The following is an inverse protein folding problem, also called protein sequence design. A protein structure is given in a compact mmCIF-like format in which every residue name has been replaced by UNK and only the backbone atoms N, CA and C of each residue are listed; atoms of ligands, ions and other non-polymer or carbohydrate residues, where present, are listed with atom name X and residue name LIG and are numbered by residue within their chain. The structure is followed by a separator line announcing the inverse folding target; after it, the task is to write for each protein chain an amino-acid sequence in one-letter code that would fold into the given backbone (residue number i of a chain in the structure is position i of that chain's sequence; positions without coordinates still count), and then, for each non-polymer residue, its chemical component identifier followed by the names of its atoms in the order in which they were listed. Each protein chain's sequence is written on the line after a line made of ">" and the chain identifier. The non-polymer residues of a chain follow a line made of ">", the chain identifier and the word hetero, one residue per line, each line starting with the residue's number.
data_IF_297350248549
#
_entry.id   IF_297350248549
#
_cell.length_a   1.000
_cell.length_b   1.000
_cell.length_c   1.000
_cell.angle_alpha   90.00
_cell.angle_beta   90.00
_cell.angle_gamma   90.00
#
_symmetry.space_group_name_H-M   'P 1'
#
loop_
_entity.id
_entity.type
_entity.pdbx_description
1 polymer ?
#
# COMPACT_ATOMS: atom_id res chain seq x y z
N UNK A 1 -11.27 -11.00 2.14
CA UNK A 1 -12.32 -11.56 1.10
C UNK A 1 -13.48 -10.48 1.62
N UNK A 2 -14.54 -10.48 2.59
CA UNK A 2 -15.34 -10.13 2.38
C UNK A 2 -14.89 -8.21 2.39
N UNK A 3 -14.36 -7.92 3.04
CA UNK A 3 -14.16 -6.57 2.27
C UNK A 3 -13.57 -5.74 1.08
N UNK A 4 -12.65 -6.46 1.08
CA UNK A 4 -12.08 -6.79 -0.42
C UNK A 4 -12.87 -6.91 -1.51
N UNK A 5 -13.85 -7.63 -1.67
CA UNK A 5 -14.56 -7.86 -2.43
C UNK A 5 -15.91 -6.62 -2.79
N UNK A 6 -16.10 -6.05 -1.82
CA UNK A 6 -16.61 -4.95 -1.22
C UNK A 6 -16.15 -3.40 -1.37
N UNK A 7 -14.81 -3.33 -1.75
CA UNK A 7 -13.75 -2.56 -2.11
C UNK A 7 -14.12 -2.25 -3.51
N UNK A 8 -13.74 -3.88 -3.98
CA UNK A 8 -13.50 -3.75 -5.27
C UNK A 8 -14.89 -3.50 -6.49
N UNK A 9 -15.78 -3.90 -5.75
CA UNK A 9 -16.94 -3.71 -6.17
C UNK A 9 -17.33 -2.68 -6.35
N UNK A 10 -17.06 -1.85 -5.08
CA UNK A 10 -17.83 -0.62 -4.59
C UNK A 10 -17.23 0.30 -5.59
N UNK A 11 -15.70 0.23 -5.81
CA UNK A 11 -14.99 1.08 -6.49
C UNK A 11 -15.26 1.17 -8.03
N UNK A 12 -15.13 -0.06 -8.21
CA UNK A 12 -15.51 -0.17 -9.66
C UNK A 12 -16.62 0.16 -10.34
N UNK A 13 -17.74 0.28 -9.12
CA UNK A 13 -19.51 1.26 -9.69
C UNK A 13 -19.50 2.40 -9.84
N UNK A 14 -18.39 3.19 -9.23
CA UNK A 14 -18.14 4.56 -8.43
C UNK A 14 -17.93 5.24 -9.58
N UNK A 15 -17.62 6.89 -9.96
CA UNK A 15 -16.99 7.47 -11.07
C UNK A 15 -15.50 7.53 -10.34
N UNK A 16 -14.69 6.66 -9.67
CA UNK A 16 -13.38 7.12 -9.14
C UNK A 16 -12.73 6.62 -10.33
N UNK A 17 -13.37 5.24 -11.34
CA UNK A 17 -12.61 4.40 -12.49
C UNK A 17 -13.28 4.52 -13.07
N UNK A 18 -13.15 5.09 -14.08
CA UNK A 18 -13.82 5.10 -15.80
C UNK A 18 -12.57 3.66 -16.83
N UNK A 19 -13.24 3.50 -18.04
CA UNK A 19 -12.46 2.73 -18.78
C UNK A 19 -11.63 3.67 -19.56
N UNK A 20 -11.57 4.72 -19.31
CA UNK A 20 -10.66 6.10 -19.70
C UNK A 20 -9.37 6.80 -18.71
N UNK A 21 -9.38 5.87 -17.29
CA UNK A 21 -8.74 6.17 -16.19
C UNK A 21 -7.16 5.76 -16.05
N UNK A 22 -6.45 6.04 -15.85
CA UNK A 22 -5.10 5.46 -15.91
C UNK A 22 -5.02 4.23 -14.58
N UNK A 23 -6.12 4.67 -13.56
CA UNK A 23 -5.86 4.14 -12.38
C UNK A 23 -6.93 3.07 -12.25
N UNK A 24 -7.11 1.77 -12.20
CA UNK A 24 -7.88 0.89 -12.06
C UNK A 24 -8.06 -0.17 -11.34
N UNK A 25 -8.75 -0.87 -10.63
CA UNK A 25 -9.27 -2.04 -9.82
C UNK A 25 -9.44 -3.18 -10.69
N UNK A 26 -9.03 -4.45 -10.35
CA UNK A 26 -9.09 -5.74 -10.59
C UNK A 26 -10.84 -5.99 -10.57
N UNK A 27 -11.61 -6.41 -11.85
CA UNK A 27 -12.91 -6.34 -11.71
C UNK A 27 -13.38 -7.82 -11.11
N UNK A 28 -14.07 -7.78 -10.35
CA UNK A 28 -14.42 -9.03 -9.38
C UNK A 28 -15.63 -9.89 -10.38
N UNK A 29 -14.99 -11.24 -10.60
CA UNK A 29 -15.51 -12.28 -11.63
C UNK A 29 -17.15 -12.96 -10.79
N UNK A 30 -16.39 -13.18 -9.37
CA UNK A 30 -17.02 -13.94 -9.02
C UNK A 30 -16.57 -14.05 -7.33
N UNK A 31 -17.61 -14.30 -6.58
CA UNK A 31 -17.22 -13.87 -4.59
C UNK A 31 -18.15 -15.21 -4.31
N UNK A 32 -17.54 -16.21 -3.44
CA UNK A 32 -18.12 -17.33 -2.60
C UNK A 32 -17.54 -17.28 -1.02
N UNK A 33 -18.98 -16.54 -0.47
CA UNK A 33 -18.67 -15.57 1.08
C UNK A 33 -18.49 -17.32 2.08
N UNK A 34 -18.97 -18.52 1.77
CA UNK A 34 -19.27 -19.88 2.23
C UNK A 34 -17.41 -20.50 1.52
N UNK A 35 -17.08 -20.39 0.82
CA UNK A 35 -15.63 -20.92 0.61
C UNK A 35 -14.65 -19.68 1.25
N UNK A 36 -14.86 -18.91 1.18
CA UNK A 36 -13.92 -17.47 1.18
C UNK A 36 -13.21 -17.56 -0.17
N UNK A 37 -13.91 -17.14 -1.12
CA UNK A 37 -12.54 -17.31 -2.45
C UNK A 37 -13.88 -16.12 -3.15
N UNK A 38 -12.42 -15.14 -3.77
CA UNK A 38 -12.75 -14.23 -4.69
C UNK A 38 -11.80 -14.77 -5.83
N UNK A 39 -12.50 -14.73 -7.10
CA UNK A 39 -12.22 -14.91 -8.27
C UNK A 39 -12.21 -13.23 -8.90
N UNK A 40 -11.29 -12.92 -9.20
CA UNK A 40 -10.76 -11.61 -9.93
C UNK A 40 -10.18 -11.97 -11.37
N UNK A 41 -10.47 -10.82 -12.10
CA UNK A 41 -9.71 -10.75 -13.46
C UNK A 41 -8.29 -10.64 -13.30
N UNK A 42 -7.42 -11.55 -14.72
CA UNK A 42 -6.31 -11.77 -14.95
C UNK A 42 -5.52 -10.68 -15.25
N UNK A 43 -5.09 -10.15 -14.35
CA UNK A 43 -4.37 -8.45 -15.04
C UNK A 43 -2.97 -9.06 -15.93
N UNK A 44 -2.17 -10.64 -16.39
CA UNK A 44 -1.40 -10.70 -16.30
C UNK A 44 -1.29 -9.53 -17.96
N UNK A 45 -0.18 -8.84 -18.51
CA UNK A 45 1.24 -9.69 -18.11
C UNK A 45 1.78 -8.27 -17.41
N UNK A 46 0.94 -7.66 -16.50
CA UNK A 46 1.23 -6.57 -15.62
C UNK A 46 2.28 -6.74 -14.30
N UNK A 47 3.23 -6.22 -14.16
CA UNK A 47 4.14 -5.87 -13.14
C UNK A 47 3.87 -5.46 -11.82
N UNK A 48 4.39 -6.18 -10.94
CA UNK A 48 4.43 -5.05 -9.38
C UNK A 48 5.07 -3.69 -9.82
N UNK A 49 4.55 -2.40 -9.53
CA UNK A 49 5.44 -1.12 -9.20
C UNK A 49 6.69 -1.13 -9.04
N UNK A 50 7.00 -2.02 -8.15
CA UNK A 50 8.32 -2.05 -7.56
C UNK A 50 9.73 -2.61 -8.69
N UNK A 51 9.09 -3.67 -9.00
CA UNK A 51 9.89 -4.01 -10.63
C UNK A 51 9.85 -3.22 -11.76
N UNK A 52 8.98 -2.24 -11.39
CA UNK A 52 8.67 -1.11 -13.28
C UNK A 52 9.81 -0.35 -12.49
N UNK A 53 9.60 0.06 -10.80
CA UNK A 53 10.53 1.12 -10.83
C UNK A 53 12.13 1.12 -10.99
N UNK A 54 12.32 -0.27 -10.49
CA UNK A 54 13.82 -0.94 -10.28
C UNK A 54 14.64 -1.27 -11.67
N UNK A 55 13.72 -1.57 -12.76
CA UNK A 55 13.87 -1.68 -13.83
C UNK A 55 14.54 0.14 -14.55
N UNK A 56 13.34 1.00 -14.45
CA UNK A 56 13.68 2.19 -15.06
C UNK A 56 14.84 2.79 -14.27
N UNK A 57 14.94 2.79 -12.91
CA UNK A 57 16.39 3.00 -12.49
C UNK A 57 17.19 2.62 -12.67
N UNK A 58 17.53 1.42 -13.07
CA UNK A 58 18.69 0.70 -13.59
C UNK A 58 18.50 1.00 -15.03
N UNK A 59 17.85 1.47 -15.74
CA UNK A 59 17.90 1.93 -17.20
C UNK A 59 17.86 3.42 -17.32
N UNK A 60 18.03 4.64 -16.30
CA UNK A 60 18.23 5.66 -16.26
C UNK A 60 17.13 6.78 -16.55
N UNK A 61 15.87 5.84 -16.52
CA UNK A 61 14.84 6.34 -17.38
C UNK A 61 13.47 6.53 -16.45
N UNK A 62 14.13 6.32 -15.06
CA UNK A 62 13.07 6.52 -13.80
C UNK A 62 12.49 8.24 -13.77
N UNK A 63 12.55 9.17 -14.17
CA UNK A 63 12.23 10.59 -13.65
C UNK A 63 10.89 10.56 -14.96
N UNK A 64 11.04 10.19 -15.81
CA UNK A 64 9.70 10.57 -16.92
C UNK A 64 8.57 9.47 -16.25
N UNK A 65 9.07 8.44 -16.23
CA UNK A 65 8.06 7.20 -15.59
C UNK A 65 7.40 7.48 -14.25
N UNK A 66 8.39 7.44 -13.39
CA UNK A 66 7.85 7.63 -11.94
C UNK A 66 6.88 9.57 -11.93
N UNK A 67 7.41 10.37 -12.37
CA UNK A 67 6.17 11.44 -12.51
C UNK A 67 4.54 11.06 -13.03
N UNK A 68 4.76 10.36 -13.72
CA UNK A 68 3.59 10.27 -15.04
C UNK A 68 2.39 8.94 -13.44
N UNK A 69 3.59 8.03 -13.17
CA UNK A 69 3.03 7.17 -12.03
C UNK A 69 2.41 7.62 -10.83
N UNK A 70 3.50 8.56 -10.38
CA UNK A 70 3.04 9.28 -8.92
C UNK A 70 2.00 10.12 -9.03
N UNK A 71 1.89 10.74 -9.88
CA UNK A 71 0.43 12.14 -10.33
C UNK A 71 -0.67 11.26 -10.49
N UNK A 72 -0.66 10.03 -11.21
CA UNK A 72 -1.57 8.91 -11.67
C UNK A 72 -1.94 8.53 -10.19
N UNK A 73 -1.67 8.32 -9.23
CA UNK A 73 -1.96 7.11 -8.01
C UNK A 73 -2.20 8.52 -6.84
N UNK A 74 -1.61 9.52 -7.33
CA UNK A 74 -1.79 10.73 -6.32
C UNK A 74 -3.26 11.64 -6.57
N UNK A 75 -3.86 11.36 -7.59
CA UNK A 75 -4.84 11.95 -8.19
C UNK A 75 -5.77 10.76 -7.69
N UNK A 76 -5.64 9.59 -7.96
CA UNK A 76 -6.37 8.26 -7.45
C UNK A 76 -6.88 8.55 -5.92
N UNK A 77 -5.86 8.57 -5.44
CA UNK A 77 -5.68 8.19 -4.13
C UNK A 77 -6.79 9.89 -3.27
N UNK A 78 -6.68 10.46 -3.84
CA UNK A 78 -6.99 11.80 -3.30
C UNK A 78 -8.22 12.42 -3.65
N UNK A 79 -9.02 11.90 -5.01
CA UNK A 79 -10.29 11.51 -5.56
C UNK A 79 -11.18 10.17 -4.43
N UNK A 80 -10.45 9.17 -4.36
CA UNK A 80 -10.98 7.90 -3.52
C UNK A 80 -11.14 8.67 -2.04
N UNK A 81 -10.40 9.69 -1.34
CA UNK A 81 -10.64 10.12 -0.29
C UNK A 81 -11.51 10.89 -0.15
N UNK A 82 -11.57 11.86 -0.77
CA UNK A 82 -12.28 12.95 -1.11
C UNK A 82 -14.27 12.42 -1.36
N UNK A 83 -14.32 11.38 -2.06
CA UNK A 83 -15.36 10.80 -2.79
C UNK A 83 -15.87 10.11 -1.69
N UNK A 84 -15.17 9.30 -0.57
CA UNK A 84 -15.02 8.64 0.39
C UNK A 84 -15.72 9.61 1.50
N UNK A 85 -15.47 10.99 2.08
CA UNK A 85 -15.84 11.66 2.94
C UNK A 85 -17.35 11.89 2.43
N UNK A 86 -17.35 12.33 1.11
CA UNK A 86 -18.63 12.42 1.18
C UNK A 86 -20.08 12.31 1.72
N UNK A 87 -21.28 12.60 2.27
CA UNK A 87 -22.50 12.48 3.02
C UNK A 87 -22.89 11.34 2.46
N UNK A 88 -23.08 11.12 1.27
CA UNK A 88 -24.03 10.23 0.09
C UNK A 88 -22.98 8.98 0.79
N UNK A 89 -21.68 8.86 0.89
CA UNK A 89 -20.88 7.41 1.30
C UNK A 89 -20.98 7.46 2.63
N UNK A 90 -21.81 7.65 3.53
CA UNK A 90 -21.55 7.27 5.02
C UNK A 90 -22.08 6.13 5.44
N UNK A 91 -23.21 5.48 4.68
CA UNK A 91 -23.39 3.76 5.19
C UNK A 91 -22.02 3.46 4.68
N UNK A 92 -21.54 2.98 3.32
CA UNK A 92 -19.81 2.99 3.19
C UNK A 92 -18.77 3.00 4.18
N UNK A 93 -18.99 4.44 4.72
CA UNK A 93 -17.89 4.38 5.65
C UNK A 93 -18.11 3.83 7.31
N UNK A 94 -19.22 3.35 7.52
CA UNK A 94 -19.96 2.95 8.62
C UNK A 94 -19.41 1.21 8.19
N UNK A 95 -19.56 0.89 7.26
CA UNK A 95 -19.46 -0.56 6.69
C UNK A 95 -17.99 -1.20 6.61
N UNK A 96 -17.26 -0.33 6.39
CA UNK A 96 -15.35 -0.02 6.41
C UNK A 96 -15.13 0.01 7.67
N UNK A 97 -15.78 0.95 8.52
CA UNK A 97 -15.13 0.99 9.77
C UNK A 97 -15.50 0.18 10.53
N UNK A 98 -15.83 -1.26 10.36
CA UNK A 98 -16.33 -2.68 11.19
C UNK A 98 -15.31 -3.72 10.51
N UNK A 99 -13.84 -2.95 9.79
CA UNK A 99 -13.21 -3.83 9.39
C UNK A 99 -12.17 -4.38 10.18
N UNK A 100 -12.34 -4.82 11.55
CA UNK A 100 -12.05 -4.62 12.90
C UNK A 100 -10.41 -5.30 12.64
N UNK A 101 -10.32 -6.02 11.89
CA UNK A 101 -8.70 -6.75 11.91
C UNK A 101 -7.85 -5.91 11.02
N UNK A 102 -8.23 -5.33 10.17
CA UNK A 102 -7.65 -4.06 9.67
C UNK A 102 -7.15 -2.97 10.43
N UNK A 103 -8.20 -2.83 11.46
CA UNK A 103 -8.30 -1.16 12.67
C UNK A 103 -7.44 -2.10 13.46
N UNK A 104 -7.38 -3.51 14.41
CA UNK A 104 -6.68 -3.97 15.37
C UNK A 104 -5.53 -4.52 15.01
N UNK A 105 -5.79 -5.38 14.82
CA UNK A 105 -4.87 -6.94 14.71
C UNK A 105 -3.93 -6.20 13.52
N UNK A 106 -3.75 -5.62 12.94
CA UNK A 106 -2.62 -5.45 11.58
C UNK A 106 -1.69 -4.32 12.41
N UNK A 107 -2.21 -3.26 12.75
CA UNK A 107 -1.56 -2.48 13.69
C UNK A 107 -0.42 -2.65 14.67
N UNK A 108 -1.90 -3.29 15.81
CA UNK A 108 -0.51 -4.24 16.69
C UNK A 108 0.65 -5.08 16.35
N UNK A 109 0.40 -5.99 14.98
CA UNK A 109 1.35 -6.73 14.59
C UNK A 109 2.67 -5.50 13.85
N UNK A 110 2.07 -4.74 13.01
CA UNK A 110 3.00 -3.95 12.28
C UNK A 110 3.92 -3.11 13.17
N UNK A 111 3.44 -2.42 14.59
CA UNK A 111 4.10 -1.60 15.40
C UNK A 111 4.46 -2.30 16.69
N UNK A 112 4.29 -3.84 16.40
CA UNK A 112 4.72 -4.46 17.42
C UNK A 112 6.24 -5.32 17.05
N UNK A 113 6.34 -4.92 15.90
CA UNK A 113 7.31 -5.62 14.85
C UNK A 113 8.14 -4.77 14.71
N UNK A 114 7.87 -3.49 14.48
CA UNK A 114 8.80 -2.62 14.43
C UNK A 114 9.61 -2.10 16.18
N UNK A 115 9.20 -2.29 16.65
CA UNK A 115 9.81 -1.86 18.01
C UNK A 115 10.88 -3.36 18.24
N UNK A 116 9.80 -4.19 18.03
CA UNK A 116 11.10 -5.33 18.23
C UNK A 116 12.39 -5.44 17.20
N UNK A 117 12.16 -5.17 16.15
CA UNK A 117 13.09 -5.06 15.09
C UNK A 117 14.03 -3.74 15.72
N UNK A 118 13.82 -2.86 15.87
CA UNK A 118 14.62 -1.44 16.51
C UNK A 118 15.34 -1.91 17.21
N UNK A 119 14.79 -3.24 18.51
CA UNK A 119 15.40 -3.39 19.61
C UNK A 119 16.69 -4.38 19.34
N UNK A 120 16.37 -5.48 18.42
CA UNK A 120 17.09 -6.21 18.08
C UNK A 120 18.33 -5.88 17.43
N UNK A 121 17.78 -4.75 16.38
CA UNK A 121 18.99 -3.99 15.91
C UNK A 121 20.06 -2.41 16.29
N UNK A 122 19.51 -2.39 17.98
CA UNK A 122 20.24 -1.12 18.70
C UNK A 122 19.68 -0.21 18.06
N UNK A 123 18.61 -0.11 17.34
CA UNK A 123 17.65 1.40 16.64
C UNK A 123 16.80 1.83 17.44
N UNK A 124 16.57 1.09 18.39
CA UNK A 124 15.45 1.67 19.26
C UNK A 124 15.71 3.23 20.23
N UNK A 125 14.58 3.68 20.04
CA UNK A 125 14.25 5.24 20.72
C UNK A 125 13.31 5.02 21.76
N UNK A 126 13.20 5.52 23.30
CA UNK A 126 11.65 5.49 23.86
C UNK A 126 10.54 6.24 23.34
N UNK A 127 10.74 6.79 22.60
CA UNK A 127 9.77 7.76 21.71
C UNK A 127 8.63 6.58 21.00
N UNK A 128 9.46 5.52 20.65
CA UNK A 128 8.45 5.05 19.75
C UNK A 128 7.44 4.05 20.15
N UNK A 129 8.01 3.70 21.44
CA UNK A 129 6.87 3.38 22.23
C UNK A 129 5.04 3.91 22.00
N UNK A 130 5.68 4.63 22.56
CA UNK A 130 4.33 6.80 22.58
C UNK A 130 4.15 6.55 21.37
N UNK A 131 5.00 6.35 20.17
CA UNK A 131 4.52 6.88 19.01
C UNK A 131 3.40 5.63 18.22
N UNK A 132 3.97 4.02 18.35
CA UNK A 132 3.21 3.00 18.20
C UNK A 132 2.01 2.86 19.20
N UNK A 133 1.95 3.31 20.50
CA UNK A 133 0.77 3.65 21.21
C UNK A 133 -0.53 4.71 20.83
N UNK A 134 0.43 5.69 20.04
CA UNK A 134 -1.19 6.95 19.43
C UNK A 134 -1.62 6.27 18.21
N UNK A 135 -0.04 5.38 17.43
CA UNK A 135 -0.91 5.03 15.98
C UNK A 135 -1.84 4.11 16.01
N UNK A 136 -1.60 2.70 17.31
CA UNK A 136 -2.48 2.56 17.49
C UNK A 136 -4.06 3.02 18.49
N UNK A 137 -4.05 4.08 18.77
CA UNK A 137 -5.44 4.87 18.79
C UNK A 137 -6.23 5.62 18.18
N UNK A 138 -5.21 5.84 17.11
CA UNK A 138 -5.63 6.54 15.60
C UNK A 138 -5.90 5.88 14.72
N UNK A 139 -5.75 4.07 14.52
CA UNK A 139 -6.06 3.30 14.05
C UNK A 139 -7.78 2.57 14.73
N UNK A 140 -7.49 2.93 15.87
CA UNK A 140 -8.66 1.92 16.71
C UNK A 140 -9.97 3.05 16.31
N UNK A 141 -10.26 4.77 16.80
CA UNK A 141 -10.76 6.00 16.21
C UNK A 141 -11.22 6.13 14.85
N UNK A 142 -10.09 5.42 14.33
CA UNK A 142 -10.82 5.27 12.53
C UNK A 142 -10.57 7.01 12.17
N UNK A 143 -11.25 7.06 10.98
CA UNK A 143 -11.58 8.62 10.54
C UNK A 143 -12.78 8.58 9.86
N UNK A 144 -12.98 9.67 9.20
CA UNK A 144 -13.87 10.45 7.87
C UNK A 144 -13.83 9.83 6.57
N UNK A 145 -12.71 9.43 5.89
CA UNK A 145 -12.69 8.93 4.63
C UNK A 145 -12.21 6.99 4.73
N UNK A 146 -12.37 6.74 3.87
CA UNK A 146 -12.33 5.49 3.30
C UNK A 146 -10.56 5.46 2.97
N UNK A 147 -9.60 4.63 3.15
CA UNK A 147 -8.41 4.25 3.06
C UNK A 147 -8.31 3.07 2.27
N UNK A 148 -7.27 2.84 1.50
CA UNK A 148 -7.08 1.26 1.19
C UNK A 148 -6.42 0.54 1.87
N UNK A 149 -5.37 0.90 2.67
CA UNK A 149 -5.18 0.34 4.06
C UNK A 149 -3.74 0.02 3.98
N UNK A 150 -3.64 -0.73 2.94
CA UNK A 150 -2.00 -1.25 2.48
C UNK A 150 -1.83 -0.83 1.34
N UNK A 151 -1.46 0.58 1.18
CA UNK A 151 -1.56 0.89 0.10
C UNK A 151 0.21 1.27 -0.35
N UNK A 152 1.06 0.40 -0.58
CA UNK A 152 2.38 0.39 -1.19
C UNK A 152 2.69 0.00 -2.28
N UNK A 153 3.88 -0.23 -2.81
CA UNK A 153 4.50 -0.35 -4.20
C UNK A 153 3.88 -2.06 -4.87
N UNK A 154 3.97 -3.11 -3.59
CA UNK A 154 3.48 -4.48 -4.22
C UNK A 154 1.99 -4.89 -4.54
N UNK A 155 1.12 -3.49 -3.80
CA UNK A 155 -0.29 -3.86 -4.11
C UNK A 155 -0.43 -3.10 -5.43
N UNK A 156 0.25 -2.16 -6.04
CA UNK A 156 0.28 -1.89 -7.65
C UNK A 156 0.68 -2.45 -8.46
N UNK A 157 -0.33 -3.27 -9.57
CA UNK A 157 0.10 -3.75 -11.23
C UNK A 157 0.35 -2.34 -11.62
N UNK A 158 1.47 -2.92 -12.45
CA UNK A 158 1.44 -1.35 -13.69
C UNK A 158 1.70 -3.05 -15.12
N UNK A 159 0.50 -2.64 -16.14
CA UNK A 159 0.49 -2.86 -17.40
C UNK A 159 1.92 -2.66 -18.45
N UNK A 160 2.18 -3.61 -19.64
CA UNK A 160 3.45 -3.10 -19.89
C UNK A 160 2.74 -1.91 -20.74
N UNK A 161 3.40 -1.45 -21.65
CA UNK A 161 3.63 -0.75 -22.95
C UNK A 161 3.78 1.63 -22.26
N UNK A 162 3.58 2.31 -23.58
CA UNK A 162 4.24 3.73 -22.84
C UNK A 162 2.60 3.97 -22.61
N UNK A 163 1.32 3.74 -23.24
CA UNK A 163 -0.01 3.88 -22.61
C UNK A 163 -0.28 2.95 -20.99
N UNK A 164 0.09 2.89 -20.07
CA UNK A 164 0.22 1.83 -19.09
C UNK A 164 -1.06 2.38 -18.15
N UNK A 165 -1.65 1.15 -17.81
CA UNK A 165 -2.72 0.87 -16.31
C UNK A 165 -1.94 0.59 -15.49
N UNK A 166 -2.52 1.23 -14.17
CA UNK A 166 -1.94 1.09 -13.05
C UNK A 166 -2.97 0.01 -12.13
N UNK A 167 -3.14 -1.05 -11.50
CA UNK A 167 -3.62 -1.48 -10.90
C UNK A 167 -3.71 -1.78 -9.83
N UNK A 168 -4.61 -1.13 -8.65
CA UNK A 168 -4.59 -1.28 -7.21
C UNK A 168 -5.23 -2.08 -7.06
N UNK A 169 -4.52 -3.30 -6.04
CA UNK A 169 -5.06 -4.71 -5.98
C UNK A 169 -4.92 -4.77 -4.43
N UNK A 170 -5.32 -6.17 -3.83
CA UNK A 170 -5.69 -6.12 -2.30
C UNK A 170 -5.85 -5.58 -1.88
N UNK A 171 -7.45 -5.39 -1.77
CA UNK A 171 -8.55 -4.36 -0.98
C UNK A 171 -8.50 -3.98 0.43
N UNK A 172 -7.83 -5.74 1.32
CA UNK A 172 -8.63 -6.43 2.21
C UNK A 172 -8.15 -5.33 3.41
N UNK A 173 -7.43 -4.25 3.13
CA UNK A 173 -7.10 -3.87 4.14
C UNK A 173 -8.09 -2.53 4.23
N UNK A 174 -8.89 -2.46 3.96
CA UNK A 174 -10.08 -1.03 3.19
C UNK A 174 -10.45 -1.18 4.13
N UNK A 175 -10.52 0.13 5.07
CA UNK A 175 -10.90 0.85 6.40
C UNK A 175 -11.35 2.38 6.29
N UNK A 176 -12.08 2.62 7.34
CA UNK A 176 -12.32 4.23 7.65
C UNK A 176 -11.18 4.89 8.64
N UNK A 177 -10.32 5.86 8.07
CA UNK A 177 -8.91 6.04 8.95
C UNK A 177 -9.05 7.50 8.06
N UNK A 178 -7.78 8.38 9.01
CA UNK A 178 -7.12 9.26 8.39
C UNK A 178 -5.94 8.91 6.98
N UNK A 179 -6.50 10.00 5.91
CA UNK A 179 -6.37 9.90 4.81
C UNK A 179 -4.61 10.10 4.75
N UNK A 180 -3.93 10.25 5.77
CA UNK A 180 -2.08 10.13 5.71
C UNK A 180 -1.92 9.06 5.56
N UNK A 181 -2.42 7.95 6.11
CA UNK A 181 -2.02 6.31 6.26
C UNK A 181 -1.64 6.05 4.86
N UNK A 182 -2.52 6.30 3.90
CA UNK A 182 -2.13 5.64 2.31
C UNK A 182 -1.32 6.23 2.00
N UNK A 183 -0.93 7.62 2.35
CA UNK A 183 -0.24 8.54 1.84
C UNK A 183 1.99 7.94 2.39
N UNK A 184 1.02 8.10 4.14
CA UNK A 184 2.71 7.73 4.51
C UNK A 184 3.17 6.14 4.13
N UNK A 185 2.26 5.30 4.23
CA UNK A 185 2.73 3.68 3.65
C UNK A 185 3.38 3.67 2.17
N UNK A 186 2.86 4.13 1.25
CA UNK A 186 3.31 4.41 -0.03
C UNK A 186 4.94 4.96 -0.14
N UNK A 187 5.28 5.95 0.83
CA UNK A 187 6.46 7.20 0.54
C UNK A 187 7.11 6.58 1.38
N UNK A 188 7.12 5.89 2.72
CA UNK A 188 7.72 4.64 3.63
C UNK A 188 8.46 3.61 2.76
N UNK A 189 7.38 2.70 1.85
CA UNK A 189 7.74 2.00 1.08
C UNK A 189 9.00 2.21 0.13
N UNK A 190 8.42 3.48 -0.77
CA UNK A 190 9.21 3.60 -1.64
C UNK A 190 10.75 4.52 -1.16
N UNK A 191 10.82 5.01 -0.10
CA UNK A 191 12.03 5.33 0.88
C UNK A 191 12.83 4.30 1.53
N UNK A 192 12.25 3.27 1.42
CA UNK A 192 13.25 1.71 2.04
C UNK A 192 13.70 1.28 0.48
N UNK A 193 12.85 1.46 -0.38
CA UNK A 193 13.08 0.23 -1.89
C UNK A 193 14.45 1.65 -2.62
N UNK A 194 14.07 2.52 -2.76
CA UNK A 194 15.31 3.30 -2.61
C UNK A 194 16.38 3.67 -2.08
N UNK A 195 16.65 3.65 -1.22
CA UNK A 195 17.38 3.23 0.08
C UNK A 195 18.76 1.88 -0.25
N UNK A 196 17.92 0.83 0.01
CA UNK A 196 18.24 -0.42 -0.08
C UNK A 196 18.55 -0.44 -1.47
N UNK A 197 18.10 -0.25 -2.54
CA UNK A 197 18.62 -0.79 -4.09
C UNK A 197 19.89 0.78 -4.59
N UNK A 198 19.76 2.28 -3.76
CA UNK A 198 21.28 3.10 -3.98
C UNK A 198 22.30 2.31 -3.03
N UNK A 199 22.22 1.66 -2.45
CA UNK A 199 23.08 0.68 -1.79
C UNK A 199 23.98 -0.39 -2.21
N UNK A 200 22.76 -1.02 -3.40
CA UNK A 200 23.45 -1.62 -3.63
C UNK A 200 23.61 -1.66 -4.85
N UNK A 201 23.81 -0.24 -5.95
CA UNK A 201 24.45 0.34 -6.82
C UNK A 201 25.80 0.85 -6.58
N UNK A 202 25.90 2.04 -5.32
CA UNK A 202 27.05 2.18 -5.06
C UNK A 202 28.01 2.17 -4.19
N UNK A 203 27.88 0.36 -3.78
CA UNK A 203 29.23 0.36 -3.07
C UNK A 203 29.70 -1.38 -3.85
N UNK A 204 30.64 -1.28 -4.11
CA UNK A 204 31.80 -2.65 -3.98
C UNK A 204 31.90 -3.07 -2.34
N UNK A 205 31.46 -4.47 -2.36
CA UNK A 205 30.91 -4.99 -1.04
C UNK A 205 31.99 -4.47 0.15
N UNK A 206 32.02 -4.02 0.83
CA UNK A 206 32.59 -3.33 1.94
C UNK A 206 31.92 -2.53 3.07
N UNK A 207 31.73 -3.24 3.95
CA UNK A 207 32.42 -3.93 5.48
C UNK A 207 31.57 -2.76 6.24
N UNK A 208 31.78 -1.47 6.27
CA UNK A 208 31.72 -0.33 7.25
C UNK A 208 30.73 0.20 7.87
N UNK A 209 29.38 0.22 7.27
CA UNK A 209 27.96 0.93 7.59
C UNK A 209 27.38 0.47 9.02
N UNK A 210 27.59 -1.17 9.30
CA UNK A 210 26.72 -1.45 10.61
C UNK A 210 27.00 -2.92 10.93
N UNK A 211 27.94 -2.82 11.94
CA UNK A 211 29.38 -4.35 12.02
C UNK A 211 28.34 -5.66 12.51
N UNK A 212 26.21 -5.12 12.82
CA UNK A 212 25.52 -5.80 13.35
C UNK A 212 24.10 -6.31 12.36
N UNK A 213 24.57 -5.81 11.19
CA UNK A 213 23.58 -6.41 9.82
C UNK A 213 24.87 -7.53 9.11
N UNK A 214 25.30 -8.28 9.64
CA UNK A 214 25.72 -9.13 8.81
C UNK A 214 24.90 -10.46 8.83
N UNK A 215 24.48 -10.54 7.45
CA UNK A 215 23.16 -11.80 7.03
C UNK A 215 24.02 -13.00 7.42
N UNK A 216 23.60 -13.76 8.92
CA UNK A 216 23.90 -15.12 9.15
C UNK A 216 23.02 -15.56 8.18
N UNK A 217 23.51 -16.20 6.93
CA UNK A 217 23.43 -17.09 6.00
C UNK A 217 22.96 -18.28 6.99
N UNK A 218 21.96 -18.96 6.62
CA UNK A 218 22.09 -20.26 7.91
C UNK A 218 23.13 -21.22 6.77
N UNK A 219 23.64 -21.90 7.41
CA UNK A 219 24.23 -23.33 7.32
C UNK A 219 22.95 -24.12 7.98
#
# INVERSE_FOLDING_TARGET
>A
MAFEYEALTTIARSELVTPESVVQVPRVLLYDPSAYVLILEDLAPALPLSSVLLEAFQNGTIESKSMKIGAALGDFIGRLHSWSALPEQASMRERFSQNVASKESIPRVWYGEMIKSAKQYGLYMPWMDEFAEQRMRDAQAGGNVVIMGDFWVENILVSPGPEFHLYVIDWEMARCANPEVDVGYFAGALHSISYINRRLVELPLHGELYPKLQPTFFG
#
